data_IF_688229657082
#
_entry.id   IF_688229657082
#
_cell.length_a   1.000
_cell.length_b   1.000
_cell.length_c   1.000
_cell.angle_alpha   90.00
_cell.angle_beta   90.00
_cell.angle_gamma   90.00
#
_symmetry.space_group_name_H-M   'P 1'
#
loop_
_entity.id
_entity.type
_entity.pdbx_description
1 polymer ?
#
# COMPACT_ATOMS: atom_id res chain seq x y z
N UNK A 1 -43.97 16.15 0.30
CA UNK A 1 -42.82 16.80 -0.03
C UNK A 1 -41.86 16.61 1.09
N UNK A 2 -42.38 16.34 2.20
CA UNK A 2 -41.56 16.50 3.48
C UNK A 2 -40.89 15.12 4.08
N UNK A 3 -41.57 13.92 3.20
CA UNK A 3 -40.81 12.35 3.30
C UNK A 3 -40.16 12.30 2.51
N UNK A 4 -39.70 13.30 1.56
CA UNK A 4 -38.99 12.70 0.16
C UNK A 4 -37.58 13.39 0.33
N UNK A 5 -37.20 14.64 1.13
CA UNK A 5 -36.36 15.29 1.35
C UNK A 5 -35.72 14.20 3.04
N UNK A 6 -36.50 13.93 3.41
CA UNK A 6 -35.79 12.87 4.79
C UNK A 6 -35.18 11.82 4.50
N UNK A 7 -35.67 11.44 3.38
CA UNK A 7 -35.18 10.19 2.72
C UNK A 7 -33.98 10.37 1.87
N UNK A 8 -34.13 11.07 1.37
CA UNK A 8 -32.21 11.96 0.42
C UNK A 8 -31.11 12.30 1.45
N UNK A 9 -31.97 13.15 2.52
CA UNK A 9 -31.36 13.19 3.75
C UNK A 9 -30.12 11.72 4.32
N UNK A 10 -31.03 10.76 4.79
CA UNK A 10 -30.38 9.59 5.27
C UNK A 10 -29.57 8.73 4.25
N UNK A 11 -29.82 9.15 3.23
CA UNK A 11 -29.27 8.66 1.85
C UNK A 11 -27.91 9.21 1.44
N UNK A 12 -27.57 10.60 1.78
CA UNK A 12 -26.47 11.44 2.27
C UNK A 12 -25.43 10.76 3.52
N UNK A 13 -26.14 10.52 4.94
CA UNK A 13 -25.58 10.19 5.92
C UNK A 13 -24.93 8.46 5.61
N UNK A 14 -25.86 7.90 4.47
CA UNK A 14 -25.23 6.42 4.59
C UNK A 14 -24.66 6.45 3.43
N UNK A 15 -24.16 7.10 2.74
CA UNK A 15 -22.43 7.79 1.84
C UNK A 15 -21.56 7.94 2.77
N UNK A 16 -21.76 8.73 3.67
CA UNK A 16 -20.11 9.09 4.46
C UNK A 16 -19.70 8.65 5.25
N UNK A 17 -20.51 7.15 5.33
CA UNK A 17 -19.12 5.80 6.17
C UNK A 17 -17.83 5.09 4.85
N UNK A 18 -17.22 6.04 4.91
CA UNK A 18 -16.32 5.00 4.61
C UNK A 18 -14.57 6.21 3.62
N UNK A 19 -14.34 7.17 4.49
CA UNK A 19 -13.59 7.86 4.23
C UNK A 19 -12.16 6.64 4.90
N UNK A 20 -11.44 5.85 4.37
CA UNK A 20 -10.19 5.31 4.69
C UNK A 20 -9.24 6.65 5.26
N UNK A 21 -8.06 5.94 6.20
CA UNK A 21 -7.07 6.32 6.95
C UNK A 21 -6.49 6.86 5.86
N UNK A 22 -6.00 6.29 4.55
CA UNK A 22 -5.03 6.47 3.56
C UNK A 22 -5.68 7.84 2.85
N UNK A 23 -7.21 8.05 2.81
CA UNK A 23 -7.51 9.06 2.06
C UNK A 23 -7.14 10.24 2.89
N UNK A 24 -7.19 10.10 3.92
CA UNK A 24 -7.34 11.68 4.83
C UNK A 24 -6.44 11.85 5.18
N UNK A 25 -4.77 11.16 4.54
CA UNK A 25 -3.25 11.39 4.42
C UNK A 25 -2.72 10.70 6.08
N UNK A 26 -3.76 10.61 6.95
CA UNK A 26 -3.21 9.98 8.38
C UNK A 26 -2.83 8.64 8.80
N UNK A 27 -2.68 7.46 7.83
CA UNK A 27 -2.42 6.52 7.21
C UNK A 27 -1.04 6.20 8.56
N UNK A 28 -1.01 5.20 9.34
CA UNK A 28 -0.01 4.51 10.00
C UNK A 28 0.12 4.06 9.02
N UNK A 29 1.87 4.13 8.30
CA UNK A 29 1.85 3.23 7.58
C UNK A 29 2.76 1.56 7.64
N UNK A 30 3.89 1.44 9.04
CA UNK A 30 4.18 0.45 9.60
C UNK A 30 3.41 -0.09 10.34
N UNK A 31 2.53 0.09 11.42
CA UNK A 31 1.54 -0.14 11.79
C UNK A 31 0.24 -1.31 10.61
N UNK A 32 0.34 -0.36 9.29
CA UNK A 32 -0.97 -1.00 8.57
C UNK A 32 -0.08 -2.52 8.01
N UNK A 33 1.09 -2.17 7.11
CA UNK A 33 1.84 -3.48 7.09
C UNK A 33 2.12 -4.31 7.49
N UNK A 34 2.76 -3.88 8.88
CA UNK A 34 3.02 -5.23 10.21
C UNK A 34 1.26 -6.09 10.45
N UNK A 35 0.01 -5.51 10.55
CA UNK A 35 -0.68 -5.82 10.68
C UNK A 35 -1.41 -6.32 9.55
N UNK A 36 -1.03 -6.30 8.28
CA UNK A 36 -1.13 -7.22 6.99
C UNK A 36 -0.59 -8.51 6.75
N UNK A 37 0.92 -8.10 7.77
CA UNK A 37 1.96 -9.34 7.42
C UNK A 37 1.16 -10.64 8.48
N UNK A 38 0.80 -10.04 9.50
CA UNK A 38 0.05 -11.03 10.47
C UNK A 38 -1.12 -11.65 9.82
N UNK A 39 -1.60 -10.98 9.55
CA UNK A 39 -2.87 -11.22 8.52
C UNK A 39 -2.45 -12.76 7.53
N UNK A 40 -1.25 -12.49 7.00
CA UNK A 40 -0.77 -12.92 6.01
C UNK A 40 -1.16 -14.63 6.10
N UNK A 41 -1.38 -15.84 5.65
CA UNK A 41 -0.77 -17.13 5.72
C UNK A 41 0.67 -17.44 5.97
N UNK A 42 0.59 -18.59 7.07
CA UNK A 42 2.00 -18.49 7.63
C UNK A 42 3.39 -19.24 6.76
N UNK A 43 2.84 -19.80 5.30
CA UNK A 43 3.92 -19.72 4.55
C UNK A 43 4.38 -18.48 4.06
N UNK A 44 3.64 -17.20 4.24
CA UNK A 44 4.20 -15.74 3.68
C UNK A 44 4.40 -15.00 4.84
N UNK A 45 3.81 -15.59 6.19
CA UNK A 45 4.57 -14.94 7.59
C UNK A 45 5.63 -14.43 7.41
N UNK A 46 6.22 -15.66 7.06
CA UNK A 46 8.07 -16.04 7.08
C UNK A 46 9.10 -15.08 6.63
N UNK A 47 7.86 -14.10 5.63
CA UNK A 47 9.17 -13.33 4.75
C UNK A 47 9.04 -11.88 4.83
N UNK A 48 8.31 -11.59 6.15
CA UNK A 48 8.33 -10.06 7.10
C UNK A 48 8.76 -10.22 8.07
N UNK A 49 10.21 -10.11 8.37
CA UNK A 49 10.93 -9.78 9.56
C UNK A 49 11.46 -8.68 9.88
N UNK A 50 10.96 -7.68 9.61
CA UNK A 50 11.32 -6.23 9.85
C UNK A 50 10.43 -5.74 10.94
N UNK A 51 10.81 -5.67 11.78
CA UNK A 51 10.15 -5.16 12.86
C UNK A 51 9.53 -3.23 12.52
N UNK A 52 10.48 -2.62 12.21
CA UNK A 52 10.61 -1.88 11.28
C UNK A 52 10.11 -1.67 10.18
N UNK A 53 9.20 -1.47 9.31
CA UNK A 53 8.98 -1.40 7.96
C UNK A 53 9.74 -0.37 7.18
N UNK A 54 11.07 0.06 7.50
CA UNK A 54 11.88 0.40 6.84
C UNK A 54 13.16 0.35 6.23
N UNK A 55 13.27 -0.24 5.54
CA UNK A 55 14.74 -0.23 4.74
C UNK A 55 15.14 0.34 3.44
N UNK A 56 16.08 1.17 3.80
CA UNK A 56 16.51 2.04 3.04
C UNK A 56 17.58 1.56 1.68
N UNK A 57 18.27 0.69 2.61
CA UNK A 57 18.85 -0.25 1.26
C UNK A 57 18.30 -0.91 0.12
N UNK A 58 17.19 -1.53 0.81
CA UNK A 58 16.35 -2.09 -0.22
C UNK A 58 15.27 -1.13 -1.13
N UNK A 59 15.04 -0.28 -0.29
CA UNK A 59 14.55 1.08 -0.99
C UNK A 59 14.69 1.76 -2.39
N UNK A 60 16.52 1.88 -1.71
CA UNK A 60 17.32 2.34 -3.17
C UNK A 60 17.53 1.06 -4.05
N UNK A 61 17.96 -0.30 -3.76
CA UNK A 61 18.06 -1.13 -4.86
C UNK A 61 16.99 -1.20 -6.26
N UNK A 62 16.09 -1.44 -4.95
CA UNK A 62 14.60 -2.06 -5.72
C UNK A 62 13.80 -0.20 -6.62
N UNK A 63 13.82 0.34 -6.21
CA UNK A 63 12.91 1.72 -6.40
C UNK A 63 13.73 2.90 -7.00
N UNK A 64 15.12 2.96 -6.93
CA UNK A 64 16.37 3.86 -7.01
C UNK A 64 15.31 5.02 -6.50
N UNK A 65 14.80 5.10 -5.20
CA UNK A 65 14.71 6.14 -4.13
C UNK A 65 15.10 6.38 -3.14
N UNK A 66 15.80 7.33 -2.62
CA UNK A 66 16.11 7.95 -1.02
C UNK A 66 15.15 8.63 -0.40
N UNK A 67 14.54 8.42 0.46
CA UNK A 67 13.09 8.95 1.21
C UNK A 67 13.66 9.18 2.86
N UNK A 68 12.92 9.98 3.59
CA UNK A 68 12.85 9.89 5.14
C UNK A 68 12.06 8.83 5.36
N UNK A 69 12.67 8.39 6.30
CA UNK A 69 11.44 6.77 7.04
C UNK A 69 10.40 6.77 7.79
N UNK A 70 10.00 9.13 7.46
CA UNK A 70 8.27 8.95 7.65
C UNK A 70 7.74 9.04 6.57
N UNK A 71 8.47 8.84 5.22
CA UNK A 71 7.58 8.92 4.09
C UNK A 71 7.50 7.79 3.40
N UNK A 72 7.69 6.50 3.60
CA UNK A 72 7.71 5.19 3.61
C UNK A 72 7.21 4.35 4.47
N UNK A 73 6.88 3.34 4.08
CA UNK A 73 6.92 1.93 4.62
C UNK A 73 7.18 0.46 3.71
N UNK A 74 8.18 -0.18 4.02
CA UNK A 74 8.35 -1.44 2.98
C UNK A 74 8.19 -2.82 3.50
N UNK A 75 8.11 -3.81 3.36
CA UNK A 75 8.03 -5.05 3.51
C UNK A 75 8.40 -5.86 2.62
N UNK A 76 9.13 -7.01 2.85
CA UNK A 76 9.69 -8.22 1.37
C UNK A 76 9.72 -8.94 2.22
N UNK A 77 9.69 -10.29 1.27
CA UNK A 77 10.43 -11.44 1.63
C UNK A 77 12.43 -11.33 1.47
N UNK A 78 12.07 -12.03 2.83
CA UNK A 78 13.64 -12.63 3.05
C UNK A 78 14.16 -13.33 1.82
N UNK A 79 13.46 -14.90 1.37
CA UNK A 79 13.96 -15.74 1.33
C UNK A 79 14.06 -15.61 -0.95
N UNK A 80 15.07 -15.51 -1.37
CA UNK A 80 15.30 -15.36 -2.71
C UNK A 80 14.33 -16.11 -3.93
N UNK A 81 13.80 -17.09 -3.50
CA UNK A 81 13.01 -17.98 -4.65
C UNK A 81 11.53 -17.23 -4.28
N UNK A 82 10.97 -16.34 -3.60
CA UNK A 82 9.77 -15.80 -3.30
C UNK A 82 9.90 -14.29 -3.43
N UNK A 83 9.09 -13.88 -4.62
CA UNK A 83 9.00 -12.25 -4.91
C UNK A 83 7.55 -11.89 -3.99
N UNK A 84 7.69 -11.77 -2.93
CA UNK A 84 6.78 -10.65 -2.15
C UNK A 84 6.84 -9.78 -1.50
N UNK A 85 6.05 -8.65 -1.72
CA UNK A 85 6.39 -6.96 -1.89
C UNK A 85 5.38 -6.34 -1.19
N UNK A 86 5.29 -5.22 -0.06
CA UNK A 86 4.37 -4.18 -0.13
C UNK A 86 4.81 -3.26 0.18
N UNK A 87 4.75 -2.54 -0.05
CA UNK A 87 5.43 -0.73 -0.38
C UNK A 87 4.24 0.40 -0.11
N UNK A 88 4.67 1.27 0.71
CA UNK A 88 3.57 2.06 1.00
C UNK A 88 4.20 3.64 0.85
N UNK A 89 4.06 4.51 0.15
CA UNK A 89 4.98 5.67 0.49
C UNK A 89 3.81 6.81 0.69
N UNK A 90 4.12 7.94 1.34
CA UNK A 90 3.72 9.18 1.57
C UNK A 90 4.32 10.18 0.43
N UNK A 91 3.61 10.86 -0.09
CA UNK A 91 3.84 11.39 -1.24
C UNK A 91 3.48 13.15 -0.64
N UNK A 92 4.01 13.98 -1.31
CA UNK A 92 4.13 15.32 -1.38
C UNK A 92 3.84 16.32 -3.12
N UNK A 93 3.94 17.24 -3.10
CA UNK A 93 3.50 17.83 -4.52
C UNK A 93 5.15 17.74 -5.40
N UNK A 94 5.99 17.52 -4.92
CA UNK A 94 7.62 18.01 -4.88
C UNK A 94 8.12 16.01 -5.73
N UNK A 95 7.67 15.27 -4.45
CA UNK A 95 8.21 13.32 -4.71
C UNK A 95 6.95 12.73 -5.53
N UNK A 96 5.53 13.19 -5.42
CA UNK A 96 4.60 12.37 -6.23
C UNK A 96 5.37 12.19 -7.91
N UNK A 97 5.77 12.06 -8.78
CA UNK A 97 5.48 12.19 -9.38
C UNK A 97 7.05 11.38 -9.59
N UNK A 98 8.22 11.57 -9.17
CA UNK A 98 9.48 10.30 -9.02
C UNK A 98 8.31 8.71 -8.10
N UNK A 99 7.83 9.22 -7.59
CA UNK A 99 7.82 7.89 -6.44
C UNK A 99 6.89 6.90 -7.55
N UNK A 100 5.96 7.54 -8.03
CA UNK A 100 4.70 6.96 -9.32
C UNK A 100 5.37 6.55 -10.08
N UNK A 101 6.70 7.01 -10.43
CA UNK A 101 6.98 6.41 -11.95
C UNK A 101 7.94 5.36 -11.20
N UNK A 102 8.84 5.14 -10.28
CA UNK A 102 9.76 4.30 -10.21
C UNK A 102 8.44 2.93 -9.27
N UNK A 103 7.33 3.39 -8.86
CA UNK A 103 6.52 1.84 -8.32
C UNK A 103 5.80 1.74 -9.83
N UNK A 104 5.83 2.35 -10.68
CA UNK A 104 5.48 1.74 -11.97
C UNK A 104 6.38 0.64 -12.67
N UNK A 105 7.25 1.44 -12.76
CA UNK A 105 8.52 0.53 -12.92
C UNK A 105 8.96 -1.02 -12.14
N UNK A 106 9.15 -0.68 -11.11
CA UNK A 106 9.07 -1.96 -10.61
C UNK A 106 7.57 -2.94 -10.54
N UNK A 107 6.56 -2.61 -10.76
CA UNK A 107 5.54 -3.40 -11.27
C UNK A 107 5.83 -3.88 -12.27
N UNK A 108 5.85 -2.78 -13.67
CA UNK A 108 6.68 -3.98 -14.78
C UNK A 108 7.47 -5.03 -14.65
N UNK A 109 8.48 -4.81 -13.78
CA UNK A 109 9.13 -5.65 -13.50
C UNK A 109 8.67 -7.00 -12.95
N UNK A 110 7.95 -6.92 -12.15
CA UNK A 110 7.36 -8.21 -11.92
C UNK A 110 5.94 -8.72 -12.74
N UNK A 111 5.73 -7.90 -13.36
CA UNK A 111 4.81 -8.43 -14.46
C UNK A 111 5.26 -9.12 -15.43
N UNK A 112 6.81 -8.37 -15.89
CA UNK A 112 7.84 -9.04 -16.97
C UNK A 112 7.99 -10.61 -16.29
N UNK A 113 8.24 -10.81 -15.27
CA UNK A 113 8.66 -12.20 -14.93
C UNK A 113 7.15 -13.13 -14.08
N UNK A 114 5.95 -12.55 -14.60
CA UNK A 114 5.14 -13.66 -14.41
C UNK A 114 4.40 -13.52 -12.90
N UNK A 115 4.71 -12.49 -12.37
CA UNK A 115 4.04 -12.30 -10.68
C UNK A 115 2.74 -11.17 -10.36
N UNK A 116 2.21 -11.61 -10.28
CA UNK A 116 0.60 -10.52 -9.61
C UNK A 116 1.77 -9.17 -9.33
N UNK A 117 0.98 -8.29 -9.98
CA UNK A 117 1.31 -6.96 -9.34
C UNK A 117 0.53 -5.77 -9.15
N UNK A 118 0.34 -5.18 -8.16
CA UNK A 118 -1.05 -3.93 -8.20
C UNK A 118 0.26 -2.43 -7.64
N UNK A 119 -0.48 -1.66 -8.34
CA UNK A 119 0.11 -0.16 -8.38
C UNK A 119 -1.41 0.76 -7.88
N UNK A 120 -0.95 1.20 -6.74
CA UNK A 120 -2.62 1.72 -6.77
C UNK A 120 -1.99 3.26 -5.76
N UNK A 121 -3.35 4.20 -5.96
CA UNK A 121 -2.85 5.54 -5.39
C UNK A 121 -4.58 5.51 -4.37
N UNK A 122 -4.29 6.27 -3.63
CA UNK A 122 -5.23 6.93 -2.67
C UNK A 122 -5.18 8.08 -1.77
N UNK A 123 -5.44 8.95 -1.77
CA UNK A 123 -4.99 10.69 -1.38
C UNK A 123 -3.85 10.95 -1.62
N UNK A 124 -2.70 11.43 -0.51
CA UNK A 124 -1.60 11.02 -0.86
C UNK A 124 -0.47 10.25 -0.31
N UNK A 125 -1.06 8.72 -0.83
CA UNK A 125 -0.27 7.94 -0.70
C UNK A 125 -0.01 7.19 -2.50
N UNK A 126 0.68 6.35 -2.44
CA UNK A 126 1.41 5.49 -3.74
C UNK A 126 1.52 4.32 -2.67
N UNK A 127 0.76 2.83 -3.51
CA UNK A 127 1.42 1.66 -2.98
C UNK A 127 1.69 0.93 -4.11
N UNK A 128 2.77 -0.14 -3.59
CA UNK A 128 3.37 -1.06 -4.56
C UNK A 128 2.71 -2.53 -3.54
N UNK A 129 2.23 -3.48 -4.51
CA UNK A 129 2.23 -4.99 -3.67
C UNK A 129 2.44 -5.59 -4.99
N UNK A 130 3.44 -6.60 -4.73
CA UNK A 130 3.74 -7.64 -5.44
C UNK A 130 4.06 -9.12 -4.89
N UNK A 131 3.89 -10.14 -5.39
CA UNK A 131 3.50 -11.67 -4.82
C UNK A 131 2.20 -12.55 -5.44
N UNK A 132 2.13 -13.86 -4.91
CA UNK A 132 1.00 -13.97 -4.94
C UNK A 132 -0.20 -13.67 -4.19
N UNK A 133 -0.09 -13.14 -3.48
CA UNK A 133 -1.19 -13.15 -2.18
C UNK A 133 -1.23 -11.54 -2.39
N UNK A 134 -0.85 -10.50 -3.82
CA UNK A 134 -0.84 -9.23 -4.22
C UNK A 134 -2.43 -8.63 -4.06
N UNK A 135 -3.37 -9.43 -4.45
CA UNK A 135 -4.74 -9.45 -4.76
C UNK A 135 -5.21 -9.01 -3.65
N UNK A 136 -5.24 -9.82 -2.25
CA UNK A 136 -5.61 -9.97 -0.92
C UNK A 136 -4.97 -9.01 -0.18
N UNK A 137 -3.98 -8.25 -0.46
CA UNK A 137 -3.00 -7.23 0.52
C UNK A 137 -3.67 -5.91 -0.07
N UNK A 138 -3.94 -6.09 -1.31
CA UNK A 138 -5.04 -4.58 -2.12
C UNK A 138 -6.07 -4.30 -1.50
N UNK A 139 -7.34 -5.51 -1.54
CA UNK A 139 -8.13 -5.69 -0.78
C UNK A 139 -7.75 -4.67 0.76
N UNK A 140 -6.93 -5.55 1.55
CA UNK A 140 -6.59 -5.32 2.74
C UNK A 140 -6.65 -3.91 3.03
N UNK A 141 -5.63 -3.46 1.52
CA UNK A 141 -5.00 -1.64 1.57
C UNK A 141 -6.11 -1.08 1.23
N UNK A 142 -7.03 -1.32 0.65
CA UNK A 142 -8.13 -0.40 0.22
C UNK A 142 -9.31 -0.40 0.88
N UNK A 143 -9.19 -1.28 1.96
CA UNK A 143 -10.31 -1.45 3.23
C UNK A 143 -10.19 -0.46 4.60
N UNK A 144 -8.68 0.33 4.18
CA UNK A 144 -8.21 1.22 5.21
C UNK A 144 -8.78 2.47 5.37
#
# INVERSE_FOLDING_TARGET
>A
MIRLVGALLILLLLCGCGIGSMKRGNLDMDAALLQMAREMREETIGAFMNENCTDAAYLQEAYALSLDERDYALVHAIRSDIWQEAAIFHCNEENWSIIKEKAQVRCAQAKEQGIPSFLGTCGCYVYVLIGEDAQWMRTYLEGL
#
